data_IF_725894366068
#
_entry.id   IF_725894366068
#
_cell.length_a   1.000
_cell.length_b   1.000
_cell.length_c   1.000
_cell.angle_alpha   90.00
_cell.angle_beta   90.00
_cell.angle_gamma   90.00
#
_symmetry.space_group_name_H-M   'P 1'
#
loop_
_entity.id
_entity.type
_entity.pdbx_description
1 polymer ?
#
# COMPACT_ATOMS: atom_id res chain seq x y z
N UNK A 1 106.76 64.15 -35.97
CA UNK A 1 105.50 64.30 -36.10
C UNK A 1 104.77 65.36 -35.18
N UNK A 2 104.49 67.22 -35.96
CA UNK A 2 103.50 67.87 -35.26
C UNK A 2 102.39 67.93 -33.63
N UNK A 3 102.84 68.43 -33.00
CA UNK A 3 101.95 67.82 -31.70
C UNK A 3 100.47 68.35 -31.85
N UNK A 4 100.04 68.66 -33.26
CA UNK A 4 98.43 68.92 -33.40
C UNK A 4 97.90 67.38 -34.28
N UNK A 5 98.83 66.47 -34.67
CA UNK A 5 98.29 65.17 -35.12
C UNK A 5 97.85 64.10 -34.24
N UNK A 6 98.59 64.56 -33.00
CA UNK A 6 98.61 63.54 -31.93
C UNK A 6 97.38 63.69 -31.27
N UNK A 7 96.47 64.88 -31.12
CA UNK A 7 95.48 65.57 -30.40
C UNK A 7 94.36 65.07 -30.82
N UNK A 8 93.87 65.02 -32.40
CA UNK A 8 93.64 64.49 -33.79
C UNK A 8 93.55 63.53 -33.56
N UNK A 9 94.41 62.67 -33.56
CA UNK A 9 94.13 61.15 -32.80
C UNK A 9 93.02 60.60 -31.77
N UNK A 10 94.06 61.15 -30.84
CA UNK A 10 93.68 61.12 -29.24
C UNK A 10 91.65 61.37 -29.44
N UNK A 11 91.40 62.61 -29.87
CA UNK A 11 89.57 62.91 -30.08
C UNK A 11 89.26 61.92 -30.79
N UNK A 12 89.87 61.04 -32.00
CA UNK A 12 89.20 59.94 -32.64
C UNK A 12 89.28 58.51 -31.64
N UNK A 13 90.22 58.11 -31.14
CA UNK A 13 89.88 57.11 -30.16
C UNK A 13 88.91 57.58 -29.13
N UNK A 14 88.86 58.90 -28.49
CA UNK A 14 87.59 58.85 -27.33
C UNK A 14 86.67 58.76 -27.87
N UNK A 15 85.91 59.48 -29.41
CA UNK A 15 84.56 59.09 -30.02
C UNK A 15 84.49 57.43 -30.55
N UNK A 16 85.48 56.85 -30.64
CA UNK A 16 85.35 55.22 -31.10
C UNK A 16 85.34 54.84 -30.11
N UNK A 17 85.69 55.24 -28.46
CA UNK A 17 85.40 54.08 -27.39
C UNK A 17 84.34 54.11 -26.99
N UNK A 18 83.44 55.74 -27.45
CA UNK A 18 82.47 56.25 -26.87
C UNK A 18 81.63 55.66 -27.36
N UNK A 19 81.29 55.32 -29.25
CA UNK A 19 80.63 54.30 -29.88
C UNK A 19 80.34 52.55 -29.49
N UNK A 20 81.69 52.18 -28.86
CA UNK A 20 81.82 50.83 -28.68
C UNK A 20 81.09 50.78 -27.40
N UNK A 21 81.55 51.88 -26.15
CA UNK A 21 80.76 51.28 -24.89
C UNK A 21 79.47 51.86 -24.88
N UNK A 22 78.76 52.40 -26.06
CA UNK A 22 77.35 52.73 -26.51
C UNK A 22 76.75 51.58 -26.76
N UNK A 23 77.50 50.80 -27.85
CA UNK A 23 76.84 49.93 -28.48
C UNK A 23 76.86 48.76 -27.48
N UNK A 24 77.82 48.64 -26.63
CA UNK A 24 78.03 47.40 -25.93
C UNK A 24 76.82 47.73 -24.34
N UNK A 25 76.29 49.15 -24.30
CA UNK A 25 75.29 49.30 -22.68
C UNK A 25 74.37 49.52 -23.64
N UNK A 26 73.46 49.08 -24.94
CA UNK A 26 72.36 48.67 -25.16
C UNK A 26 71.37 49.68 -25.35
N UNK A 27 72.37 51.10 -25.80
CA UNK A 27 71.31 51.91 -26.10
C UNK A 27 70.84 52.10 -27.63
N UNK A 28 71.27 51.50 -28.12
CA UNK A 28 70.71 51.38 -29.66
C UNK A 28 69.77 49.70 -29.82
N UNK A 29 68.43 49.26 -29.39
CA UNK A 29 68.05 48.13 -29.81
C UNK A 29 66.88 47.83 -28.58
N UNK A 30 65.19 48.31 -28.96
CA UNK A 30 64.44 48.62 -28.31
C UNK A 30 64.16 47.05 -27.96
N UNK A 31 64.18 46.05 -26.61
CA UNK A 31 63.55 44.61 -26.74
C UNK A 31 61.93 45.23 -26.71
N UNK A 32 61.68 44.46 -27.89
CA UNK A 32 59.90 44.67 -27.40
C UNK A 32 59.51 43.98 -26.12
N UNK A 33 58.37 44.81 -25.79
CA UNK A 33 58.23 44.19 -24.47
C UNK A 33 57.12 42.90 -24.73
N UNK A 34 57.61 41.50 -24.41
CA UNK A 34 56.95 40.41 -25.18
C UNK A 34 56.48 39.67 -23.61
N UNK A 35 54.81 39.74 -23.72
CA UNK A 35 54.17 39.56 -22.69
C UNK A 35 53.88 38.31 -22.62
N UNK A 36 54.79 37.40 -21.57
CA UNK A 36 54.79 35.91 -21.36
C UNK A 36 52.91 35.61 -20.68
N UNK A 37 52.38 34.94 -22.11
CA UNK A 37 51.02 34.47 -21.67
C UNK A 37 50.91 32.56 -21.58
N UNK A 38 50.17 32.12 -20.46
CA UNK A 38 50.09 30.78 -20.12
C UNK A 38 49.36 30.57 -21.32
N UNK A 39 49.50 29.44 -21.59
CA UNK A 39 48.49 28.37 -22.72
C UNK A 39 48.18 27.10 -22.41
N UNK A 40 47.12 27.07 -22.65
CA UNK A 40 46.76 25.09 -22.26
C UNK A 40 46.66 24.40 -23.78
N UNK A 41 46.73 23.26 -23.62
CA UNK A 41 46.34 22.53 -24.72
C UNK A 41 44.81 22.24 -24.86
N UNK A 42 44.08 22.60 -25.83
CA UNK A 42 42.57 22.17 -26.00
C UNK A 42 42.56 20.57 -25.89
N UNK A 43 41.90 19.99 -24.98
CA UNK A 43 41.44 18.65 -24.91
C UNK A 43 40.22 18.74 -25.10
N UNK A 44 39.35 17.74 -25.82
CA UNK A 44 38.05 16.94 -25.41
C UNK A 44 37.54 17.06 -24.12
N UNK A 45 36.86 17.34 -23.75
CA UNK A 45 36.70 16.47 -22.32
C UNK A 45 34.94 16.82 -21.72
N UNK A 46 34.72 16.10 -21.11
CA UNK A 46 33.21 15.92 -20.76
C UNK A 46 33.05 16.62 -19.74
N UNK A 47 32.03 17.81 -20.31
CA UNK A 47 31.61 19.03 -18.94
C UNK A 47 30.45 18.40 -18.15
N UNK A 48 30.32 17.45 -17.05
CA UNK A 48 29.35 17.11 -16.29
C UNK A 48 29.18 18.59 -15.49
N UNK A 49 27.72 19.13 -15.38
CA UNK A 49 26.84 19.78 -14.61
C UNK A 49 25.96 18.99 -13.49
N UNK A 50 26.73 19.37 -12.38
CA UNK A 50 25.68 17.99 -11.67
C UNK A 50 24.76 19.23 -10.83
N UNK A 51 23.44 19.12 -10.53
CA UNK A 51 22.53 19.76 -10.56
C UNK A 51 22.17 19.23 -8.61
N UNK A 52 22.09 19.79 -7.89
CA UNK A 52 21.62 19.34 -6.35
C UNK A 52 20.10 19.62 -6.00
N UNK A 53 19.53 18.20 -6.18
CA UNK A 53 17.77 18.43 -5.92
C UNK A 53 17.88 17.69 -4.09
N UNK A 54 16.88 18.03 -3.43
CA UNK A 54 16.51 17.72 -2.61
C UNK A 54 15.38 16.55 -2.87
N UNK A 55 15.26 15.47 -2.26
CA UNK A 55 14.06 14.43 -2.77
C UNK A 55 13.60 13.90 -0.80
N UNK A 56 12.65 13.29 -0.84
CA UNK A 56 12.08 12.41 0.41
C UNK A 56 11.56 11.04 -0.32
N UNK A 57 12.72 10.32 0.35
CA UNK A 57 12.06 9.07 0.51
C UNK A 57 10.96 8.88 0.87
N UNK A 58 9.99 7.75 0.35
CA UNK A 58 8.54 7.47 0.92
C UNK A 58 8.50 6.03 0.26
N UNK A 59 7.92 4.82 1.08
CA UNK A 59 7.36 4.05 0.57
C UNK A 59 6.83 3.78 -1.12
N UNK A 60 6.88 2.56 -1.56
CA UNK A 60 6.31 2.30 -3.12
C UNK A 60 4.99 2.17 -2.75
N UNK A 61 4.10 1.54 -1.25
CA UNK A 61 3.58 1.00 -1.08
C UNK A 61 2.66 1.49 0.62
N UNK A 62 1.96 2.35 0.66
CA UNK A 62 1.21 2.70 2.42
C UNK A 62 -0.03 2.85 2.22
N UNK A 63 -0.38 1.92 3.52
CA UNK A 63 -1.16 1.26 3.29
C UNK A 63 -2.13 1.58 4.87
N UNK A 64 -3.23 2.23 5.06
CA UNK A 64 -3.71 2.59 6.52
C UNK A 64 -4.67 1.20 6.77
N UNK A 65 -4.39 0.48 7.72
CA UNK A 65 -5.53 -0.57 8.14
C UNK A 65 -6.41 -0.21 9.60
N UNK A 66 -7.88 0.06 8.95
CA UNK A 66 -8.11 0.21 10.07
C UNK A 66 -9.56 -1.26 10.42
N UNK A 67 -10.37 -1.32 11.51
CA UNK A 67 -11.20 -1.75 11.64
C UNK A 67 -12.45 -1.55 11.49
N UNK A 68 -13.33 -2.29 10.31
CA UNK A 68 -15.13 -2.06 9.96
C UNK A 68 -15.87 -1.88 11.35
N UNK A 69 -15.34 -2.65 12.55
CA UNK A 69 -16.80 -2.83 13.29
C UNK A 69 -15.66 -1.78 14.55
N UNK A 70 -16.46 -1.14 15.19
CA UNK A 70 -16.05 -0.61 16.22
C UNK A 70 -16.29 -1.04 17.49
N UNK A 71 -15.21 -0.96 18.42
CA UNK A 71 -15.21 -1.73 19.82
C UNK A 71 -14.14 -1.07 20.31
N UNK A 72 -13.57 -2.22 21.59
CA UNK A 72 -12.58 -1.63 22.90
C UNK A 72 -11.51 -2.49 21.81
N UNK A 73 -10.30 -2.55 21.98
CA UNK A 73 -9.08 -3.11 21.16
C UNK A 73 -8.79 -3.91 22.68
N UNK A 74 -9.01 -5.19 22.94
CA UNK A 74 -8.61 -5.84 23.99
C UNK A 74 -6.80 -6.25 23.84
N UNK A 75 -6.28 -6.35 22.26
CA UNK A 75 -4.78 -6.80 21.88
C UNK A 75 -4.26 -6.42 21.19
N UNK A 76 -3.17 -6.16 20.85
CA UNK A 76 -1.97 -5.30 20.29
C UNK A 76 -1.04 -6.75 20.38
N UNK A 77 -0.60 -7.35 19.42
CA UNK A 77 0.73 -8.65 19.53
C UNK A 77 1.23 -8.35 18.46
N UNK A 78 1.53 -7.08 18.45
CA UNK A 78 2.23 -6.38 17.19
C UNK A 78 3.23 -5.05 18.37
N UNK A 79 4.47 -4.93 17.60
CA UNK A 79 5.31 -3.83 18.03
C UNK A 79 5.84 -3.43 16.61
N UNK A 80 5.78 -2.13 16.89
CA UNK A 80 6.37 -1.15 15.63
C UNK A 80 7.62 -1.22 15.27
N UNK A 81 7.40 -1.46 13.88
CA UNK A 81 8.66 -1.80 13.56
C UNK A 81 9.03 -3.42 12.83
N UNK A 82 8.36 -3.91 13.48
CA UNK A 82 8.19 -5.35 13.64
C UNK A 82 7.22 -5.96 11.56
N UNK A 83 8.26 -6.59 11.29
CA UNK A 83 8.01 -7.17 10.00
C UNK A 83 6.79 -8.35 10.30
N UNK A 84 5.55 -8.14 9.54
CA UNK A 84 4.12 -8.81 9.89
C UNK A 84 4.01 -9.51 8.55
N UNK A 85 2.87 -10.79 8.12
CA UNK A 85 3.22 -11.59 7.37
C UNK A 85 1.54 -11.55 6.81
N UNK A 86 1.01 -11.66 6.10
CA UNK A 86 -0.41 -11.99 5.62
C UNK A 86 -0.75 -12.49 6.13
N UNK A 87 -1.92 -12.11 7.08
CA UNK A 87 -3.04 -13.20 7.87
C UNK A 87 -2.66 -13.29 9.31
N UNK A 88 -1.47 -12.27 9.73
CA UNK A 88 -0.98 -11.86 11.50
C UNK A 88 -2.27 -11.32 11.95
N UNK A 89 -2.45 -11.71 13.28
CA UNK A 89 -3.62 -11.19 14.06
C UNK A 89 -2.63 -9.58 14.53
N UNK A 90 -2.88 -8.49 14.16
CA UNK A 90 -2.60 -7.14 14.42
C UNK A 90 -3.23 -6.54 15.53
N UNK A 91 -4.70 -6.72 15.40
CA UNK A 91 -5.96 -6.18 16.37
C UNK A 91 -6.69 -7.18 17.00
N UNK A 92 -7.11 -7.49 18.05
CA UNK A 92 -8.03 -8.03 18.83
C UNK A 92 -9.02 -7.00 19.26
N UNK A 93 -10.29 -7.07 18.76
CA UNK A 93 -11.74 -5.73 19.64
C UNK A 93 -12.29 -7.05 20.41
N UNK A 94 -12.92 -6.40 21.39
CA UNK A 94 -13.63 -6.65 22.37
C UNK A 94 -15.21 -7.74 21.32
N UNK A 95 -14.64 -8.96 21.53
CA UNK A 95 -16.49 -9.25 20.66
C UNK A 95 -17.64 -9.68 21.48
N UNK A 96 -17.80 -9.26 22.49
CA UNK A 96 -18.70 -9.34 23.57
C UNK A 96 -20.40 -8.73 23.30
N UNK A 97 -20.80 -7.96 22.21
CA UNK A 97 -21.40 -7.38 21.65
C UNK A 97 -22.02 -8.62 20.08
N UNK A 98 -20.63 -8.85 19.72
CA UNK A 98 -21.34 -9.68 18.58
C UNK A 98 -21.22 -11.40 18.91
N UNK A 99 -20.90 -11.62 20.06
CA UNK A 99 -21.12 -12.65 20.37
C UNK A 99 -22.31 -12.88 21.15
N UNK A 100 -23.18 -11.83 21.83
CA UNK A 100 -24.04 -11.75 22.34
C UNK A 100 -25.46 -12.11 21.29
N UNK A 101 -24.87 -10.78 20.20
CA UNK A 101 -25.67 -11.15 19.41
C UNK A 101 -25.72 -12.58 18.26
N UNK A 102 -24.79 -13.25 18.39
CA UNK A 102 -24.71 -14.37 17.63
C UNK A 102 -25.53 -15.56 18.58
N UNK A 103 -25.30 -15.58 20.02
CA UNK A 103 -26.18 -16.35 21.32
C UNK A 103 -27.35 -15.84 21.26
N UNK A 104 -27.99 -15.19 20.83
CA UNK A 104 -29.52 -14.85 20.78
C UNK A 104 -29.72 -15.02 19.31
N UNK A 105 -29.07 -15.03 18.02
CA UNK A 105 -29.84 -15.59 16.93
C UNK A 105 -29.62 -16.98 16.57
N UNK A 106 -28.93 -17.97 17.30
CA UNK A 106 -28.79 -19.08 18.18
C UNK A 106 -29.84 -19.86 18.47
N UNK A 107 -30.53 -19.09 19.85
CA UNK A 107 -31.74 -18.80 20.32
C UNK A 107 -32.88 -19.01 19.74
N UNK A 108 -32.83 -18.04 18.56
CA UNK A 108 -34.01 -18.12 18.07
C UNK A 108 -34.29 -18.75 17.12
N UNK A 109 -32.79 -19.70 16.24
CA UNK A 109 -33.23 -20.80 15.61
C UNK A 109 -33.04 -21.89 16.42
N UNK A 110 -33.03 -22.12 17.73
CA UNK A 110 -33.31 -23.34 18.37
C UNK A 110 -35.09 -23.33 18.34
N UNK A 111 -35.60 -22.52 19.45
CA UNK A 111 -36.71 -21.80 19.24
C UNK A 111 -37.47 -22.17 17.88
N UNK A 112 -37.43 -22.06 16.46
CA UNK A 112 -37.55 -22.25 16.06
C UNK A 112 -37.34 -23.51 15.18
N UNK A 113 -36.47 -24.16 15.67
CA UNK A 113 -36.77 -25.20 15.02
C UNK A 113 -37.08 -26.87 15.98
N UNK A 114 -37.66 -26.11 17.10
CA UNK A 114 -38.40 -26.44 17.89
C UNK A 114 -39.79 -26.80 17.59
N UNK A 115 -39.96 -25.30 17.00
CA UNK A 115 -41.55 -25.06 16.39
C UNK A 115 -41.70 -26.29 15.20
N UNK A 116 -40.76 -26.12 14.55
CA UNK A 116 -40.90 -27.36 13.55
C UNK A 116 -40.74 -28.77 13.91
N UNK A 117 -40.68 -29.16 14.83
CA UNK A 117 -40.16 -30.38 15.17
C UNK A 117 -41.61 -30.55 16.21
N UNK A 118 -42.50 -29.61 16.89
CA UNK A 118 -43.69 -29.50 17.34
C UNK A 118 -44.79 -30.14 16.38
N UNK A 119 -44.44 -28.88 15.32
CA UNK A 119 -45.59 -29.14 13.55
C UNK A 119 -45.31 -30.62 13.26
N UNK A 120 -43.86 -30.98 13.10
CA UNK A 120 -43.92 -32.97 12.47
C UNK A 120 -44.15 -33.67 13.39
N UNK A 121 -44.39 -33.36 15.05
CA UNK A 121 -45.56 -34.53 15.65
C UNK A 121 -46.55 -34.18 15.50
N UNK A 122 -47.10 -33.40 15.13
CA UNK A 122 -48.57 -32.85 15.12
C UNK A 122 -49.22 -33.32 13.59
N UNK A 123 -48.13 -33.32 12.57
CA UNK A 123 -48.26 -33.72 11.33
C UNK A 123 -48.24 -35.39 11.28
N UNK A 124 -47.26 -36.03 12.09
CA UNK A 124 -47.26 -37.53 12.29
C UNK A 124 -48.79 -38.13 12.93
N UNK A 125 -49.07 -37.54 14.13
CA UNK A 125 -50.32 -37.76 14.80
C UNK A 125 -51.69 -38.00 13.77
N UNK A 126 -51.85 -36.64 12.77
CA UNK A 126 -53.14 -36.44 11.86
C UNK A 126 -53.23 -37.58 11.01
N UNK A 127 -51.75 -37.65 10.44
CA UNK A 127 -51.49 -38.51 9.34
C UNK A 127 -51.92 -40.37 10.16
N UNK A 128 -51.72 -40.83 10.94
CA UNK A 128 -52.17 -41.67 12.09
C UNK A 128 -53.65 -41.61 11.77
N UNK A 129 -54.06 -40.93 12.27
CA UNK A 129 -55.75 -40.92 12.48
C UNK A 129 -56.33 -40.81 11.05
N UNK A 130 -55.68 -40.21 9.94
CA UNK A 130 -55.85 -40.23 8.56
C UNK A 130 -56.07 -41.39 7.93
N UNK A 131 -55.02 -42.49 8.57
CA UNK A 131 -54.46 -43.87 8.05
C UNK A 131 -55.67 -45.06 8.23
N UNK A 132 -56.47 -44.82 9.85
CA UNK A 132 -57.03 -45.24 10.63
C UNK A 132 -58.56 -44.75 10.10
N UNK A 133 -58.26 -43.81 9.75
CA UNK A 133 -60.05 -43.44 9.45
C UNK A 133 -60.31 -43.89 7.82
N UNK A 134 -59.62 -43.65 7.03
CA UNK A 134 -59.64 -44.18 5.70
C UNK A 134 -59.68 -45.97 5.93
N UNK A 135 -59.08 -46.56 6.51
CA UNK A 135 -59.89 -48.25 6.41
C UNK A 135 -60.87 -48.20 7.27
N UNK A 136 -61.33 -47.49 7.97
CA UNK A 136 -62.53 -48.00 8.69
C UNK A 136 -64.11 -47.14 7.83
N UNK A 137 -63.85 -46.23 7.01
CA UNK A 137 -64.49 -45.16 6.30
C UNK A 137 -64.34 -46.36 5.06
N UNK A 138 -63.74 -46.84 4.42
CA UNK A 138 -63.82 -48.11 3.31
C UNK A 138 -64.76 -49.47 3.99
N UNK A 139 -64.38 -49.59 5.47
CA UNK A 139 -65.12 -50.76 5.48
C UNK A 139 -66.88 -50.23 6.26
N UNK A 140 -67.34 -48.79 6.13
CA UNK A 140 -68.48 -48.44 6.02
C UNK A 140 -68.67 -48.14 8.08
N UNK A 141 -67.69 -47.93 8.67
CA UNK A 141 -67.60 -48.16 10.38
C UNK A 141 -67.82 -47.00 10.48
N UNK A 142 -67.45 -45.54 10.15
CA UNK A 142 -67.55 -44.26 10.33
C UNK A 142 -68.42 -43.62 9.54
N UNK A 143 -68.67 -42.28 9.97
CA UNK A 143 -69.39 -41.73 9.08
C UNK A 143 -68.82 -40.71 7.89
N UNK A 144 -69.43 -40.04 6.75
CA UNK A 144 -68.68 -39.29 5.66
C UNK A 144 -68.15 -38.20 6.62
N UNK A 145 -69.26 -37.69 7.49
CA UNK A 145 -68.82 -36.84 8.16
C UNK A 145 -67.18 -36.59 9.46
N UNK A 146 -67.46 -37.68 9.81
CA UNK A 146 -66.04 -37.84 10.30
C UNK A 146 -64.69 -37.91 9.27
N UNK A 147 -64.94 -38.89 8.40
CA UNK A 147 -64.21 -38.66 7.31
C UNK A 147 -63.43 -38.22 6.67
N UNK A 148 -64.81 -36.36 6.53
CA UNK A 148 -64.06 -35.50 6.18
C UNK A 148 -63.06 -34.67 7.15
N UNK A 149 -63.75 -34.87 8.00
CA UNK A 149 -63.02 -34.08 9.35
C UNK A 149 -61.48 -34.68 9.72
N UNK A 150 -61.37 -35.88 9.42
CA UNK A 150 -60.33 -36.29 9.51
C UNK A 150 -58.68 -35.83 7.96
N UNK A 151 -59.47 -35.65 6.88
CA UNK A 151 -58.90 -35.59 5.77
C UNK A 151 -58.50 -33.92 6.05
N UNK A 152 -59.75 -33.08 6.23
CA UNK A 152 -58.94 -31.39 6.78
C UNK A 152 -58.05 -31.30 8.29
N UNK A 153 -58.20 -32.45 8.93
CA UNK A 153 -57.06 -32.27 10.18
C UNK A 153 -56.09 -32.21 9.89
N UNK A 154 -55.74 -33.65 8.55
CA UNK A 154 -54.48 -33.54 8.02
C UNK A 154 -54.14 -32.73 6.96
N UNK A 155 -54.78 -32.27 6.39
CA UNK A 155 -54.53 -30.97 5.64
C UNK A 155 -54.04 -29.88 6.37
N UNK A 156 -54.60 -29.23 7.23
CA UNK A 156 -54.08 -28.26 8.11
C UNK A 156 -52.60 -28.80 8.77
N UNK A 157 -52.50 -29.79 9.45
CA UNK A 157 -51.35 -30.63 9.88
C UNK A 157 -49.87 -30.30 8.87
N UNK A 158 -50.08 -30.74 7.51
CA UNK A 158 -49.18 -30.55 6.36
C UNK A 158 -49.35 -29.18 5.78
N UNK A 159 -50.08 -28.05 6.08
CA UNK A 159 -49.89 -26.52 6.17
C UNK A 159 -49.04 -25.81 7.37
N UNK A 160 -49.20 -26.70 8.63
CA UNK A 160 -49.29 -26.24 9.96
C UNK A 160 -47.12 -27.35 9.63
N UNK A 161 -46.65 -28.09 9.42
CA UNK A 161 -45.80 -28.26 9.19
C UNK A 161 -45.10 -27.44 8.12
N UNK A 162 -45.28 -27.11 6.94
CA UNK A 162 -44.79 -26.47 5.58
C UNK A 162 -44.84 -24.93 6.35
N UNK A 163 -45.38 -24.38 7.03
CA UNK A 163 -45.66 -22.64 7.24
C UNK A 163 -44.47 -23.18 8.90
N UNK A 164 -43.98 -23.87 9.27
CA UNK A 164 -43.12 -24.22 10.21
C UNK A 164 -41.83 -24.39 9.66
N UNK A 165 -41.55 -25.03 8.54
CA UNK A 165 -40.54 -25.08 7.54
C UNK A 165 -39.66 -23.90 7.12
N UNK A 166 -40.80 -23.56 6.36
CA UNK A 166 -40.81 -22.20 5.85
C UNK A 166 -40.37 -21.21 6.48
N UNK A 167 -40.34 -20.87 8.40
CA UNK A 167 -40.13 -19.99 9.42
C UNK A 167 -38.59 -19.98 9.72
N UNK A 168 -37.84 -21.61 9.79
CA UNK A 168 -36.52 -21.60 9.58
C UNK A 168 -35.73 -21.54 8.77
#
# INVERSE_FOLDING_TARGET
>A
MSKKVKIIIGIVVLVLIVLVVGAKAGWFGKKGNFKEVTVQKVTLSDIVETVSATGKIQPEVEVSISSEVSGEIIELPFKEGQEVNKGDLLVKINPDLILSQLNRSQATYQNVKAGLEQAEASLKQAKADYDRNKSLFEKGVISKAEWDRSIAAFETAVAGRSSAYYSV
#
